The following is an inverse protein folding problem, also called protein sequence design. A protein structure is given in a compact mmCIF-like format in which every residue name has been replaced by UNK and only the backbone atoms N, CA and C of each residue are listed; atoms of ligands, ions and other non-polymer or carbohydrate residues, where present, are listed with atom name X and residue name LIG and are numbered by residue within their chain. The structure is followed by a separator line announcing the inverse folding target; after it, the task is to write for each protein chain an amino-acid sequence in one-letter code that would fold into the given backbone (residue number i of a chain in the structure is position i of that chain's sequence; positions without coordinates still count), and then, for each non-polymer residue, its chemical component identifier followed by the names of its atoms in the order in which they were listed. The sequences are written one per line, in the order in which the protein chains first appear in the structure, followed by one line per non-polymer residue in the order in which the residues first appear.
data_IF_443630999304
#
_entry.id   IF_443630999304
#
_cell.length_a   1.000
_cell.length_b   1.000
_cell.length_c   1.000
_cell.angle_alpha   90.00
_cell.angle_beta   90.00
_cell.angle_gamma   90.00
#
_symmetry.space_group_name_H-M   'P 1'
#
loop_
_entity.id
_entity.type
_entity.pdbx_description
1 polymer ?
#
# COMPACT_ATOMS: atom_id res chain seq x y z
N UNK A 1 -19.68 -3.67 10.70
CA UNK A 1 -18.29 -3.36 11.44
C UNK A 1 -19.05 -1.87 11.96
N UNK A 2 -18.54 -1.46 13.69
CA UNK A 2 -18.49 -0.42 14.25
C UNK A 2 -17.87 0.50 13.71
N UNK A 3 -18.00 1.60 13.42
CA UNK A 3 -17.13 2.87 12.67
C UNK A 3 -16.39 2.99 13.42
N UNK A 4 -16.14 3.15 14.47
CA UNK A 4 -14.48 3.18 15.56
C UNK A 4 -13.58 1.95 14.70
N UNK A 5 -13.66 1.01 14.58
CA UNK A 5 -13.54 -0.34 14.51
C UNK A 5 -12.36 -0.12 13.17
N UNK A 6 -13.29 0.27 11.96
CA UNK A 6 -12.91 0.55 10.61
C UNK A 6 -12.18 1.71 10.79
N UNK A 7 -12.48 2.85 11.60
CA UNK A 7 -11.51 3.77 11.57
C UNK A 7 -10.18 3.31 11.84
N UNK A 8 -10.14 2.85 13.39
CA UNK A 8 -9.28 2.38 14.11
C UNK A 8 -8.36 1.28 13.29
N UNK A 9 -8.85 0.35 12.53
CA UNK A 9 -7.77 -0.39 11.32
C UNK A 9 -7.47 0.51 10.51
N UNK A 10 -8.09 1.65 9.73
CA UNK A 10 -7.20 2.20 8.63
C UNK A 10 -6.34 2.76 9.46
N UNK A 11 -6.45 4.01 10.52
CA UNK A 11 -5.58 4.42 10.87
C UNK A 11 -3.95 3.86 11.60
N UNK A 12 -4.63 2.28 12.06
CA UNK A 12 -3.50 1.45 12.30
C UNK A 12 -2.42 0.92 11.29
N UNK A 13 -2.88 0.78 9.92
CA UNK A 13 -2.25 0.61 8.74
C UNK A 13 -1.46 1.46 8.47
N UNK A 14 -1.89 3.16 8.42
CA UNK A 14 -1.20 4.11 8.24
C UNK A 14 0.12 4.49 9.01
N UNK A 15 -0.28 4.28 10.40
CA UNK A 15 0.41 4.51 11.20
C UNK A 15 1.45 3.70 10.97
N UNK A 16 1.03 2.22 11.13
CA UNK A 16 2.19 1.21 10.63
C UNK A 16 3.24 1.56 9.91
N UNK A 17 2.80 1.74 8.41
CA UNK A 17 3.18 1.69 7.44
C UNK A 17 4.49 3.41 7.50
N UNK A 18 3.75 4.42 8.02
CA UNK A 18 4.86 5.12 8.45
C UNK A 18 5.66 5.23 9.23
N UNK A 19 5.28 4.28 10.73
CA UNK A 19 6.31 3.77 11.40
C UNK A 19 7.56 3.54 10.60
N UNK A 20 6.96 1.93 9.85
CA UNK A 20 7.90 1.08 9.34
C UNK A 20 8.57 1.55 8.32
N UNK A 21 8.14 2.56 7.10
CA UNK A 21 9.13 3.00 6.09
C UNK A 21 10.60 3.70 6.43
N UNK A 22 10.59 4.32 7.65
CA UNK A 22 12.11 4.69 7.97
C UNK A 22 12.87 3.59 7.73
N UNK A 23 12.69 2.46 8.76
CA UNK A 23 13.57 0.88 9.07
C UNK A 23 13.20 -0.08 8.00
N UNK A 24 12.64 0.60 6.73
CA UNK A 24 12.76 -0.77 5.64
C UNK A 24 13.89 -1.18 5.06
N UNK A 25 14.13 -2.34 4.93
CA UNK A 25 15.31 -3.28 4.32
C UNK A 25 16.58 -3.16 5.41
N UNK A 26 16.11 -2.69 6.69
CA UNK A 26 17.55 -2.27 7.74
C UNK A 26 16.56 -3.66 8.70
N UNK A 27 17.88 -4.56 9.62
CA UNK A 27 18.37 -5.67 10.08
C UNK A 27 17.58 -5.06 11.27
N UNK A 28 16.79 -5.32 12.51
CA UNK A 28 16.58 -5.49 13.82
C UNK A 28 17.74 -4.75 14.83
N UNK A 29 19.13 -5.18 13.97
CA UNK A 29 20.00 -4.65 15.04
C UNK A 29 20.86 -3.61 14.52
N UNK A 30 20.38 -3.08 13.56
CA UNK A 30 21.00 -1.77 12.44
C UNK A 30 20.14 -0.39 13.06
N UNK A 31 19.19 -0.35 13.93
CA UNK A 31 18.10 0.41 13.94
C UNK A 31 17.94 0.74 15.37
N UNK A 32 18.04 1.77 16.48
CA UNK A 32 16.99 1.98 17.39
C UNK A 32 16.01 1.28 17.55
N UNK A 33 15.04 0.68 18.62
CA UNK A 33 13.17 0.99 18.53
C UNK A 33 13.17 2.09 18.35
N UNK A 34 12.18 1.83 17.15
CA UNK A 34 11.41 3.28 16.23
C UNK A 34 9.87 2.86 17.76
N UNK A 35 9.89 4.46 18.15
CA UNK A 35 8.82 4.68 19.42
C UNK A 35 8.09 6.43 18.80
N UNK A 36 8.91 6.54 17.63
CA UNK A 36 7.84 7.72 16.93
C UNK A 36 7.79 7.69 15.78
N UNK A 37 7.32 8.36 14.99
CA UNK A 37 7.19 8.96 13.34
C UNK A 37 8.68 9.38 13.06
N UNK A 38 9.59 8.87 12.53
CA UNK A 38 11.17 9.77 12.45
C UNK A 38 11.57 10.09 10.89
N UNK A 39 10.58 9.63 9.84
CA UNK A 39 11.20 9.98 8.63
C UNK A 39 12.41 9.14 8.07
N UNK A 40 12.85 9.21 7.17
CA UNK A 40 13.78 8.84 5.91
C UNK A 40 13.97 7.74 5.85
N UNK A 41 14.65 7.04 6.38
CA UNK A 41 15.28 5.30 5.34
C UNK A 41 15.86 5.59 3.64
N UNK A 42 15.28 4.32 3.31
CA UNK A 42 15.97 4.36 1.59
C UNK A 42 15.00 4.89 0.59
N UNK A 43 13.03 5.46 1.27
CA UNK A 43 12.87 6.25 0.89
C UNK A 43 12.91 8.17 1.07
N UNK A 44 13.76 8.01 1.51
CA UNK A 44 14.07 9.38 2.21
C UNK A 44 12.19 10.25 2.63
N UNK A 45 11.32 9.21 3.20
CA UNK A 45 10.36 9.38 3.82
C UNK A 45 10.37 11.05 4.98
N UNK A 46 9.23 11.75 4.65
CA UNK A 46 8.77 12.56 5.21
C UNK A 46 7.99 12.09 6.42
N UNK A 47 8.18 12.84 7.71
CA UNK A 47 7.95 12.31 9.15
C UNK A 47 6.29 12.21 8.63
N UNK A 48 5.43 10.98 9.18
CA UNK A 48 3.97 10.37 8.34
C UNK A 48 3.60 10.37 7.03
N UNK A 49 4.60 10.39 6.10
CA UNK A 49 4.38 9.48 4.58
C UNK A 49 4.35 8.09 5.04
N UNK A 50 2.84 7.51 4.41
CA UNK A 50 2.78 6.36 3.81
C UNK A 50 3.16 6.11 2.48
N UNK A 51 3.86 4.47 2.57
CA UNK A 51 3.87 3.85 1.13
C UNK A 51 3.16 3.46 -0.15
N UNK A 52 3.23 2.24 -0.78
CA UNK A 52 2.25 1.42 -1.24
C UNK A 52 1.20 0.96 0.09
N UNK A 53 1.50 0.36 0.90
CA UNK A 53 0.72 -0.29 1.77
C UNK A 53 -0.66 0.78 2.14
N UNK A 54 -0.65 2.31 2.20
CA UNK A 54 -1.53 2.84 3.10
C UNK A 54 -2.29 3.28 1.21
N UNK A 55 -1.61 3.61 0.50
CA UNK A 55 -1.95 3.93 -1.04
C UNK A 55 -2.74 2.74 -1.55
N UNK A 56 -2.35 1.96 -1.34
CA UNK A 56 -3.29 0.61 -1.95
C UNK A 56 -4.64 0.15 -0.92
N UNK A 57 -4.35 0.55 0.26
CA UNK A 57 -5.85 0.43 1.17
C UNK A 57 -6.54 1.39 0.64
N UNK A 58 -6.51 2.14 0.63
CA UNK A 58 -6.61 3.41 -0.10
C UNK A 58 -8.06 3.50 -1.04
N UNK A 59 -7.00 2.66 -2.29
CA UNK A 59 -7.61 2.43 -3.66
C UNK A 59 -8.70 1.11 -3.25
N UNK A 60 -8.53 0.06 -2.60
CA UNK A 60 -9.60 -0.64 -2.29
C UNK A 60 -10.46 -0.14 -1.86
N UNK A 61 -10.44 0.82 -0.38
CA UNK A 61 -11.50 1.40 0.27
C UNK A 61 -12.56 2.44 -0.53
N UNK A 62 -11.91 3.00 -1.18
CA UNK A 62 -12.79 3.92 -2.34
C UNK A 62 -13.69 2.90 -3.87
N UNK A 63 -13.06 2.08 -3.55
CA UNK A 63 -13.72 1.00 -4.46
C UNK A 63 -15.68 0.48 -3.91
N UNK A 64 -14.60 0.65 -2.83
CA UNK A 64 -16.29 -0.32 -2.01
C UNK A 64 -16.94 0.86 -1.55
N UNK A 65 -16.44 2.10 -1.43
CA UNK A 65 -17.38 3.45 -1.57
C UNK A 65 -18.21 3.94 -2.65
N UNK A 66 -17.47 3.50 -3.67
CA UNK A 66 -18.20 3.81 -4.98
C UNK A 66 -18.95 3.55 -5.31
N UNK A 67 -18.81 1.58 -5.25
CA UNK A 67 -19.61 0.59 -5.62
C UNK A 67 -20.54 0.14 -4.61
N UNK A 68 -20.34 0.50 -3.62
CA UNK A 68 -20.94 -0.20 -2.27
C UNK A 68 -20.92 -1.59 -2.24
N UNK A 69 -19.68 -2.21 -2.81
CA UNK A 69 -19.77 -3.62 -2.83
C UNK A 69 -18.57 -4.08 -3.28
N UNK A 70 -18.15 -5.47 -3.38
CA UNK A 70 -16.81 -5.66 -3.93
C UNK A 70 -17.04 -5.32 -5.28
N UNK A 71 -15.86 -5.16 -5.86
CA UNK A 71 -15.90 -4.18 -7.52
C UNK A 71 -14.39 -4.58 -7.42
N UNK A 72 -13.76 -5.56 -8.14
CA UNK A 72 -12.59 -6.24 -8.73
C UNK A 72 -11.78 -5.25 -9.70
N UNK A 73 -12.73 -4.97 -10.37
CA UNK A 73 -12.53 -4.00 -12.01
C UNK A 73 -12.32 -2.65 -11.31
N UNK A 74 -13.28 -1.74 -10.14
CA UNK A 74 -12.74 -0.85 -10.15
C UNK A 74 -11.71 -0.54 -8.77
N UNK A 75 -10.97 -1.95 -8.32
CA UNK A 75 -9.87 -1.99 -7.08
C UNK A 75 -8.54 -1.97 -8.56
N UNK A 76 -8.96 -2.60 -9.51
CA UNK A 76 -7.75 -3.18 -10.31
C UNK A 76 -7.49 -1.29 -11.65
N UNK A 77 -8.73 -0.67 -11.50
CA UNK A 77 -8.79 0.63 -12.15
C UNK A 77 -7.99 1.49 -10.89
N UNK A 78 -8.35 1.57 -9.87
CA UNK A 78 -7.89 2.25 -8.75
C UNK A 78 -6.26 2.03 -8.61
N UNK A 79 -5.81 0.84 -8.66
CA UNK A 79 -4.39 0.16 -8.65
C UNK A 79 -3.71 1.24 -10.20
N UNK A 80 -4.14 0.74 -11.25
CA UNK A 80 -3.41 1.13 -12.35
C UNK A 80 -3.35 2.75 -12.00
N UNK A 81 -4.35 3.80 -11.76
CA UNK A 81 -4.25 5.04 -11.75
C UNK A 81 -3.13 5.80 -10.53
N UNK A 82 -2.93 4.53 -9.25
CA UNK A 82 -2.24 4.97 -8.47
C UNK A 82 -1.05 4.51 -9.15
N UNK A 83 -0.68 3.53 -9.75
CA UNK A 83 0.44 3.56 -10.13
C UNK A 83 1.36 4.42 -10.87
N UNK A 84 0.38 4.71 -11.90
CA UNK A 84 0.46 5.95 -12.75
C UNK A 84 1.08 7.37 -12.29
N UNK A 85 0.09 7.85 -11.12
CA UNK A 85 0.22 9.32 -10.98
C UNK A 85 0.14 8.90 -9.28
N UNK A 86 0.42 8.47 -8.35
CA UNK A 86 0.64 8.38 -6.97
C UNK A 86 -1.02 8.94 -6.62
N UNK A 87 -1.72 8.90 -6.91
CA UNK A 87 -3.42 9.32 -6.03
C UNK A 87 -3.20 8.63 -5.13
N UNK A 88 -3.90 8.57 -4.00
CA UNK A 88 -3.87 8.07 -2.84
C UNK A 88 -2.43 8.04 -2.07
N UNK A 89 -1.71 8.44 -2.47
CA UNK A 89 -0.16 8.68 -2.21
C UNK A 89 0.25 9.56 -1.51
N UNK A 90 1.15 9.94 -0.66
CA UNK A 90 1.48 11.01 0.67
C UNK A 90 1.98 12.20 -0.71
N UNK A 91 2.71 11.69 -1.67
CA UNK A 91 3.16 12.50 -2.79
C UNK A 91 3.08 12.12 -4.34
N UNK A 92 2.74 13.47 -5.26
CA UNK A 92 2.35 13.72 -6.63
C UNK A 92 2.54 12.40 -7.55
N UNK A 93 3.23 11.51 -6.90
CA UNK A 93 4.07 9.98 -7.88
C UNK A 93 3.78 9.19 -6.81
N UNK A 94 4.18 7.49 -7.52
CA UNK A 94 4.11 6.34 -7.05
C UNK A 94 5.33 6.62 -6.60
N UNK A 95 6.05 6.62 -5.23
CA UNK A 95 7.05 6.74 -4.86
C UNK A 95 8.00 5.04 -4.04
N UNK A 96 7.22 3.90 -3.66
CA UNK A 96 7.07 2.83 -3.49
C UNK A 96 6.13 2.06 -4.13
N UNK A 97 6.78 0.71 -4.41
CA UNK A 97 6.24 -0.75 -4.80
C UNK A 97 6.94 -1.75 -4.95
N UNK A 98 6.64 -3.12 -4.27
CA UNK A 98 7.17 -4.11 -4.25
C UNK A 98 6.66 -5.07 -5.62
N UNK A 99 7.93 -5.32 -5.80
CA UNK A 99 8.30 -5.89 -7.06
C UNK A 99 6.81 -6.85 -7.91
N UNK A 100 6.17 -7.67 -7.35
CA UNK A 100 5.40 -8.38 -7.22
C UNK A 100 4.07 -7.96 -7.29
N UNK A 101 3.87 -6.99 -7.04
CA UNK A 101 2.63 -5.71 -7.10
C UNK A 101 3.00 -4.92 -8.01
N UNK A 102 3.79 -4.73 -8.55
CA UNK A 102 3.90 -3.86 -10.17
C UNK A 102 3.77 -4.70 -10.97
N UNK A 103 4.09 -5.98 -10.92
CA UNK A 103 4.01 -6.53 -11.96
C UNK A 103 2.56 -7.51 -11.93
N UNK A 104 1.77 -7.27 -11.00
CA UNK A 104 0.26 -7.65 -10.56
C UNK A 104 -0.34 -6.71 -11.41
N UNK A 105 0.06 -5.61 -10.90
CA UNK A 105 -0.68 -3.83 -11.25
C UNK A 105 -0.78 -3.77 -13.37
N UNK A 106 0.59 -4.09 -13.58
CA UNK A 106 1.13 -3.99 -14.91
C UNK A 106 0.34 -4.81 -15.52
N UNK A 107 -0.29 -6.25 -15.04
CA UNK A 107 -1.29 -7.40 -16.21
C UNK A 107 -2.42 -7.61 -15.80
N UNK A 108 -3.02 -6.43 -15.08
CA UNK A 108 -4.47 -6.55 -14.49
C UNK A 108 -5.21 -5.47 -15.75
N UNK A 109 -6.26 -5.79 -15.92
CA UNK A 109 -7.27 -4.82 -16.81
C UNK A 109 -8.49 -4.96 -15.96
N UNK A 110 -9.42 -4.01 -16.48
CA UNK A 110 -11.31 -4.13 -15.86
C UNK A 110 -11.71 -5.40 -16.33
N UNK A 111 -11.48 -5.51 -17.40
CA UNK A 111 -12.27 -7.44 -18.10
C UNK A 111 -11.41 -8.45 -16.84
N UNK A 112 -10.49 -7.77 -16.59
CA UNK A 112 -9.38 -8.91 -16.34
C UNK A 112 -8.24 -8.58 -14.75
N UNK A 113 -9.19 -8.19 -13.58
CA UNK A 113 -8.54 -7.77 -12.72
C UNK A 113 -7.89 -8.52 -11.83
N UNK A 114 -7.74 -10.51 -11.91
CA UNK A 114 -7.07 -11.02 -10.92
C UNK A 114 -6.41 -11.17 -11.66
N UNK A 115 -4.99 -10.85 -10.99
CA UNK A 115 -3.49 -11.08 -11.73
C UNK A 115 -2.88 -10.92 -10.61
N UNK A 116 -2.01 -11.92 -10.91
CA UNK A 116 -1.20 -12.12 -9.81
C UNK A 116 -0.05 -13.58 -10.25
N UNK A 117 1.20 -13.70 -9.96
CA UNK A 117 2.32 -14.45 -10.59
C UNK A 117 2.18 -15.86 -9.79
N UNK A 118 2.22 -16.79 -10.24
CA UNK A 118 2.12 -18.02 -9.32
C UNK A 118 3.77 -18.71 -9.35
N UNK A 119 4.72 -17.77 -9.83
CA UNK A 119 6.13 -18.04 -9.67
C UNK A 119 6.30 -18.39 -8.36
N UNK A 120 7.70 -19.54 -8.44
CA UNK A 120 8.18 -19.96 -6.84
C UNK A 120 8.55 -18.68 -6.06
N UNK A 121 8.99 -17.48 -7.01
CA UNK A 121 9.26 -16.50 -6.48
C UNK A 121 8.61 -14.93 -6.03
N UNK A 122 7.41 -15.57 -6.15
CA UNK A 122 6.18 -14.85 -5.98
C UNK A 122 5.38 -14.31 -4.74
N UNK A 123 6.04 -15.03 -3.43
CA UNK A 123 5.90 -14.81 -2.25
C UNK A 123 5.65 -13.41 -1.89
N UNK A 124 6.12 -12.46 -1.95
CA UNK A 124 5.95 -11.09 -1.30
C UNK A 124 4.45 -11.76 0.07
N UNK A 125 5.04 -10.69 1.15
CA UNK A 125 4.02 -10.76 2.00
C UNK A 125 2.84 -9.51 2.14
N UNK A 126 3.19 -8.65 1.36
CA UNK A 126 2.04 -7.51 0.77
C UNK A 126 0.53 -7.62 0.85
N UNK A 127 0.01 -9.08 0.56
CA UNK A 127 -0.77 -9.38 0.26
C UNK A 127 -1.27 -9.60 1.78
N UNK A 128 -0.87 -9.32 2.80
CA UNK A 128 -1.30 -9.69 4.44
C UNK A 128 -0.89 -8.46 5.19
N UNK A 129 -0.76 -7.16 4.60
CA UNK A 129 -0.10 -5.96 5.16
C UNK A 129 -1.62 -4.81 5.25
#
# INVERSE_FOLDING_TARGET
MEKDKAIGMFMGLFVGDALGAPVEFMRPHEFDKVTDMIGGGVHSAEIGEWTDDGAMACCIADAYIVKDKFAPDEIALNFKTWSKTGHFGTRGYRFDIGRTCYEAIESMSTEQPYKGSTGARASGNGSIM
#
